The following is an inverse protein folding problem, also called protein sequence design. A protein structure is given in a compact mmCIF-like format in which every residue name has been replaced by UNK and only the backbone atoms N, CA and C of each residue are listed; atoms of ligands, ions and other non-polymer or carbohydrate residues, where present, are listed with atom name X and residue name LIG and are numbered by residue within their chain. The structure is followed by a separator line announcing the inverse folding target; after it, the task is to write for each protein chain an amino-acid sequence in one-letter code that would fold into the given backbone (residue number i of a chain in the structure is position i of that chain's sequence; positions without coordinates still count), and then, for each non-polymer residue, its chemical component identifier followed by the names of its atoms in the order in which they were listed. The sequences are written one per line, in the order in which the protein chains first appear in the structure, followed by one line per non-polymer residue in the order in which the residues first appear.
data_IF_987276570073
#
_entry.id   IF_987276570073
#
_cell.length_a   1.000
_cell.length_b   1.000
_cell.length_c   1.000
_cell.angle_alpha   90.00
_cell.angle_beta   90.00
_cell.angle_gamma   90.00
#
_symmetry.space_group_name_H-M   'P 1'
#
loop_
_entity.id
_entity.type
_entity.pdbx_description
1 polymer ?
#
# COMPACT_ATOMS: atom_id res chain seq x y z
N UNK A 1 -22.54 0.07 8.05
CA UNK A 1 -21.41 -0.41 8.99
C UNK A 1 -20.33 -0.28 8.16
N UNK A 2 -19.38 0.52 9.15
CA UNK A 2 -18.06 0.87 8.43
C UNK A 2 -17.15 0.12 8.23
N UNK A 3 -16.04 0.15 6.86
CA UNK A 3 -14.97 -0.71 6.63
C UNK A 3 -13.98 0.23 6.18
N UNK A 4 -12.88 -0.33 7.24
CA UNK A 4 -11.27 0.84 7.00
C UNK A 4 -10.51 -0.06 5.70
N UNK A 5 -9.96 0.14 4.65
CA UNK A 5 -9.47 -0.38 3.76
C UNK A 5 -7.75 0.09 3.87
N UNK A 6 -6.71 -0.42 4.17
CA UNK A 6 -5.21 0.66 4.55
C UNK A 6 -4.31 -0.62 3.36
N UNK A 7 -4.13 -0.10 2.61
CA UNK A 7 -3.03 0.00 1.23
C UNK A 7 -1.94 0.00 1.31
N UNK A 8 -0.69 -1.11 1.31
CA UNK A 8 0.51 -0.88 0.94
C UNK A 8 1.27 -0.71 -0.08
N UNK A 9 1.98 -0.08 -0.99
CA UNK A 9 2.65 -0.16 -2.04
C UNK A 9 3.79 -0.11 -2.32
N UNK A 10 4.91 -0.78 -2.44
CA UNK A 10 6.29 -1.03 -2.57
C UNK A 10 6.09 -1.24 -3.68
N UNK A 11 7.75 -0.65 -4.19
CA UNK A 11 8.22 -0.91 -5.28
C UNK A 11 7.57 0.57 -6.56
N UNK A 12 6.47 1.39 -5.93
CA UNK A 12 6.25 1.98 -6.97
C UNK A 12 7.09 2.49 -8.14
N UNK A 13 6.01 2.96 -9.09
CA UNK A 13 7.15 3.64 -10.16
C UNK A 13 7.45 5.40 -9.41
N UNK A 14 8.69 6.17 -9.64
CA UNK A 14 8.83 7.06 -9.00
C UNK A 14 8.68 7.84 -9.52
N UNK A 15 8.34 8.03 -10.83
CA UNK A 15 7.29 9.25 -11.49
C UNK A 15 5.71 8.99 -11.74
N UNK A 16 5.05 8.22 -11.12
CA UNK A 16 3.93 7.93 -10.55
C UNK A 16 3.32 8.36 -9.17
N UNK A 17 4.15 8.93 -8.55
CA UNK A 17 4.09 9.05 -7.03
C UNK A 17 4.96 10.07 -6.84
N UNK A 18 5.80 10.54 -7.52
CA UNK A 18 5.82 12.48 -6.80
C UNK A 18 5.48 13.41 -7.66
N UNK A 19 4.48 13.10 -8.16
CA UNK A 19 3.74 14.58 -8.81
C UNK A 19 1.83 14.51 -7.82
N UNK A 20 1.94 15.84 -7.88
CA UNK A 20 0.74 16.10 -6.77
C UNK A 20 -0.56 15.80 -7.75
N UNK A 21 -0.97 16.72 -9.36
CA UNK A 21 -1.72 16.25 -10.08
C UNK A 21 -1.97 14.75 -10.29
N UNK A 22 -1.41 14.14 -10.56
CA UNK A 22 -1.68 12.67 -10.47
C UNK A 22 -1.79 11.47 -9.41
N UNK A 23 -1.95 12.06 -8.13
CA UNK A 23 -1.87 11.82 -7.01
C UNK A 23 -3.63 12.14 -6.74
N UNK A 24 -3.86 13.59 -6.81
CA UNK A 24 -5.15 13.92 -7.18
C UNK A 24 -6.27 12.59 -7.78
N UNK A 25 -5.50 12.91 -9.49
CA UNK A 25 -6.72 12.13 -10.65
C UNK A 25 -6.34 10.82 -9.53
N UNK A 26 -5.26 10.05 -9.19
CA UNK A 26 -5.43 8.99 -8.46
C UNK A 26 -6.61 8.98 -7.32
N UNK A 27 -6.78 9.65 -6.69
CA UNK A 27 -7.58 9.89 -5.39
C UNK A 27 -9.16 10.03 -6.41
N UNK A 28 -9.25 10.39 -7.00
CA UNK A 28 -10.37 11.09 -7.75
C UNK A 28 -11.15 9.82 -8.79
N UNK A 29 -10.09 8.72 -9.56
CA UNK A 29 -10.45 7.79 -9.68
C UNK A 29 -10.61 6.62 -9.03
N UNK A 30 -10.20 6.30 -7.51
CA UNK A 30 -10.19 5.49 -7.23
C UNK A 30 -11.67 5.72 -6.23
N UNK A 31 -11.86 7.33 -6.13
CA UNK A 31 -13.16 7.38 -6.04
C UNK A 31 -14.79 7.16 -6.55
N UNK A 32 -14.53 7.66 -7.62
CA UNK A 32 -15.37 7.42 -8.72
C UNK A 32 -16.03 5.90 -8.90
N UNK A 33 -14.02 4.64 -8.87
CA UNK A 33 -14.31 3.79 -8.85
C UNK A 33 -15.25 2.39 -7.95
N UNK A 34 -15.11 3.28 -6.52
CA UNK A 34 -15.66 2.34 -5.26
C UNK A 34 -16.47 3.24 -5.07
N UNK A 35 -17.73 3.91 -5.83
CA UNK A 35 -19.23 4.23 -5.58
C UNK A 35 -18.81 5.75 -4.39
N UNK A 36 -17.60 6.05 -3.84
CA UNK A 36 -17.37 6.91 -2.94
C UNK A 36 -17.98 8.51 -2.93
N UNK A 37 -19.35 9.09 -2.13
CA UNK A 37 -19.71 10.17 -2.73
C UNK A 37 -18.76 11.14 -1.43
N UNK A 38 -17.71 11.60 -2.10
CA UNK A 38 -17.04 12.41 -1.51
C UNK A 38 -17.28 14.27 -1.91
N UNK A 39 -16.72 14.79 -0.80
CA UNK A 39 -17.11 16.04 -1.05
C UNK A 39 -15.70 16.44 -1.55
N UNK A 40 -15.61 16.92 -2.83
CA UNK A 40 -13.77 17.53 -3.27
C UNK A 40 -13.62 18.00 -3.12
N UNK A 41 -14.47 19.30 -2.27
CA UNK A 41 -13.98 20.45 -2.01
C UNK A 41 -13.24 20.26 -0.74
N UNK A 42 -13.12 19.64 -0.15
CA UNK A 42 -12.47 19.05 0.80
C UNK A 42 -11.49 17.91 0.97
N UNK A 43 -10.22 18.31 -0.24
CA UNK A 43 -9.11 17.84 -0.81
C UNK A 43 -8.07 18.77 0.12
N UNK A 44 -7.49 18.48 0.66
CA UNK A 44 -6.42 18.92 1.56
C UNK A 44 -4.56 18.37 0.87
N UNK A 45 -4.06 18.90 0.69
CA UNK A 45 -2.31 18.28 -0.20
C UNK A 45 -1.59 19.27 0.46
N UNK A 46 -0.50 18.44 1.65
CA UNK A 46 1.07 18.76 1.80
C UNK A 46 2.10 18.14 1.23
N UNK A 47 3.12 18.80 0.66
CA UNK A 47 4.39 18.47 0.33
C UNK A 47 5.26 18.67 1.62
N UNK A 48 5.86 17.71 2.09
CA UNK A 48 6.55 17.76 2.87
C UNK A 48 8.17 17.48 2.46
N UNK A 49 9.15 17.27 2.39
CA UNK A 49 10.50 17.11 1.98
C UNK A 49 10.75 16.10 1.37
N UNK A 50 10.35 14.81 1.98
CA UNK A 50 10.41 13.40 1.69
C UNK A 50 9.02 13.11 1.33
N UNK A 51 7.75 13.67 1.64
CA UNK A 51 6.85 13.08 1.12
C UNK A 51 5.91 13.80 0.29
N UNK A 52 4.91 13.67 -0.35
CA UNK A 52 3.40 14.12 -0.52
C UNK A 52 1.65 13.41 0.08
N UNK A 53 1.27 14.12 0.74
CA UNK A 53 0.11 13.42 1.26
C UNK A 53 -1.11 14.43 0.62
N UNK A 54 -2.19 13.42 0.68
CA UNK A 54 -3.19 13.90 0.24
C UNK A 54 -4.49 13.32 0.88
N UNK A 55 -5.10 14.18 0.87
CA UNK A 55 -6.44 13.50 2.22
C UNK A 55 -7.71 14.14 1.75
N UNK A 56 -8.86 13.53 1.39
CA UNK A 56 -10.00 13.64 0.84
C UNK A 56 -11.05 13.32 1.62
N UNK A 57 -12.43 14.26 2.26
CA UNK A 57 -13.25 13.72 3.41
C UNK A 57 -14.59 14.21 2.54
N UNK A 58 -15.53 12.83 2.79
CA UNK A 58 -17.07 13.05 2.53
C UNK A 58 -17.79 12.82 3.98
N UNK A 59 -18.94 13.07 2.96
CA UNK A 59 -19.72 12.83 4.77
C UNK A 59 -19.95 11.64 5.20
N UNK A 60 -19.42 10.42 4.90
CA UNK A 60 -19.63 9.33 5.37
C UNK A 60 -18.42 8.61 4.98
N UNK A 61 -16.93 9.32 4.52
CA UNK A 61 -16.30 8.02 3.74
C UNK A 61 -14.70 9.58 3.91
N UNK A 62 -13.61 8.84 3.70
CA UNK A 62 -12.63 9.62 3.48
C UNK A 62 -11.41 8.40 2.76
N UNK A 63 -10.59 8.90 2.23
CA UNK A 63 -9.30 8.56 1.79
C UNK A 63 -8.12 9.52 1.92
N UNK A 64 -7.18 8.88 2.60
CA UNK A 64 -5.46 9.13 2.98
C UNK A 64 -4.46 8.56 2.16
N UNK A 65 -3.91 9.62 1.58
CA UNK A 65 -2.50 9.00 0.45
C UNK A 65 -1.33 9.47 1.53
N UNK A 66 -0.25 8.98 1.32
CA UNK A 66 1.03 9.34 1.68
C UNK A 66 2.32 8.80 0.97
N UNK A 67 2.18 9.64 0.18
CA UNK A 67 3.79 9.00 -0.76
C UNK A 67 4.93 9.37 -0.51
N UNK A 68 5.21 8.17 -0.71
CA UNK A 68 7.08 9.16 -0.41
C UNK A 68 7.80 8.17 -1.71
N UNK A 69 8.31 9.01 -2.38
CA UNK A 69 8.85 8.77 -3.96
C UNK A 69 10.11 8.01 -3.64
N UNK A 70 11.25 8.20 -2.96
CA UNK A 70 12.41 8.11 -2.51
C UNK A 70 12.93 6.88 -2.12
N UNK A 71 11.55 5.75 -1.19
CA UNK A 71 11.33 4.66 -0.76
C UNK A 71 10.39 3.94 -2.05
N UNK A 72 9.87 3.90 -3.08
CA UNK A 72 9.32 3.85 -3.86
C UNK A 72 7.82 3.24 -3.40
N UNK A 73 7.59 3.87 -2.27
CA UNK A 73 6.26 3.77 -1.52
C UNK A 73 4.84 4.28 -1.48
N UNK A 74 3.99 4.13 -1.32
CA UNK A 74 2.51 4.65 -1.35
C UNK A 74 2.07 3.87 -0.10
N UNK A 75 1.18 4.60 0.91
CA UNK A 75 0.34 4.01 1.82
C UNK A 75 -0.85 4.80 1.34
N UNK A 76 -1.93 3.82 1.44
CA UNK A 76 -3.55 4.84 1.40
C UNK A 76 -4.73 4.25 2.37
N UNK A 77 -5.41 4.77 2.64
CA UNK A 77 -6.07 4.62 3.94
C UNK A 77 -7.47 4.93 3.27
N UNK A 78 -8.69 4.18 2.57
CA UNK A 78 -9.96 3.93 2.54
C UNK A 78 -11.01 4.03 3.31
N UNK A 79 -11.52 5.03 3.73
CA UNK A 79 -12.51 4.44 4.75
C UNK A 79 -14.02 4.92 4.19
N UNK A 80 -15.06 4.16 4.36
CA UNK A 80 -16.36 4.48 4.39
C UNK A 80 -17.47 3.41 5.37
N UNK A 81 -18.33 4.24 5.44
CA UNK A 81 -19.64 3.89 6.24
C UNK A 81 -20.35 3.09 5.34
N UNK A 82 -20.79 3.46 4.36
CA UNK A 82 -22.12 3.48 3.87
C UNK A 82 -21.84 2.47 2.29
N UNK A 83 -20.55 1.66 2.09
CA UNK A 83 -20.29 1.06 0.53
C UNK A 83 -19.91 -0.05 1.38
N UNK A 84 -20.05 -1.33 0.90
CA UNK A 84 -19.01 -2.26 0.74
C UNK A 84 -18.07 -2.40 -0.07
N UNK A 85 -16.81 -1.80 0.16
CA UNK A 85 -15.94 -1.56 -0.15
C UNK A 85 -14.99 -2.66 -0.32
N UNK A 86 -14.80 -3.36 -1.55
CA UNK A 86 -14.25 -4.27 -2.01
C UNK A 86 -12.60 -4.05 -2.25
N UNK A 87 -11.44 -4.70 -1.00
CA UNK A 87 -10.23 -4.32 -1.06
C UNK A 87 -9.60 -5.16 -2.63
N UNK A 88 -9.93 -5.97 -2.34
CA UNK A 88 -9.61 -6.79 -4.07
C UNK A 88 -9.80 -5.58 -5.07
N UNK A 89 -10.76 -5.32 -5.57
CA UNK A 89 -10.83 -4.27 -6.30
C UNK A 89 -10.56 -2.61 -6.14
N UNK A 90 -10.04 -2.02 -4.66
CA UNK A 90 -9.70 -1.37 -4.32
C UNK A 90 -7.85 -1.80 -4.54
N UNK A 91 -7.42 -2.32 -4.32
CA UNK A 91 -6.06 -3.08 -4.32
C UNK A 91 -5.65 -3.19 -6.50
N UNK A 92 -6.96 -2.73 -7.08
CA UNK A 92 -6.66 -3.14 -8.91
C UNK A 92 -6.38 -1.65 -8.74
N UNK A 93 -7.17 -0.76 -8.38
CA UNK A 93 -6.85 0.51 -8.81
C UNK A 93 -5.57 1.18 -8.74
N UNK A 94 -5.41 1.42 -7.28
CA UNK A 94 -4.32 1.42 -6.68
C UNK A 94 -2.86 0.61 -7.26
N UNK A 95 -2.85 -0.86 -8.05
CA UNK A 95 -1.87 -1.36 -8.51
C UNK A 95 -1.77 -0.92 -10.12
N UNK A 96 -2.88 -0.21 -10.46
CA UNK A 96 -2.70 0.55 -12.54
C UNK A 96 -1.84 1.65 -11.73
N UNK A 97 -2.31 2.45 -10.74
CA UNK A 97 -2.19 3.66 -10.99
C UNK A 97 -0.05 3.89 -10.44
N UNK A 98 -0.13 3.18 -9.27
CA UNK A 98 1.67 3.15 -8.97
C UNK A 98 2.36 1.66 -9.51
N UNK A 99 1.75 1.33 -9.98
CA UNK A 99 2.44 -0.04 -10.53
C UNK A 99 3.49 -0.50 -9.75
N UNK A 100 3.30 -0.91 -8.32
CA UNK A 100 3.85 -1.29 -7.38
C UNK A 100 4.47 -2.83 -7.51
N UNK A 101 5.83 -3.48 -7.35
CA UNK A 101 6.46 -4.50 -8.03
C UNK A 101 5.30 -5.72 -6.33
N UNK A 102 5.11 -4.95 -5.28
CA UNK A 102 4.08 -6.14 -4.19
C UNK A 102 3.19 -4.70 -3.58
N UNK A 103 1.96 -5.16 -3.53
CA UNK A 103 0.65 -4.46 -2.94
C UNK A 103 0.30 -5.65 -1.74
N UNK A 104 -0.26 -4.65 -0.54
CA UNK A 104 -1.04 -5.47 0.76
C UNK A 104 -1.93 -4.48 0.72
N UNK A 105 -3.21 -5.12 0.84
CA UNK A 105 -4.41 -4.15 1.34
C UNK A 105 -4.61 -5.33 3.01
N UNK A 106 -5.14 -4.56 3.44
CA UNK A 106 -5.60 -4.95 5.28
C UNK A 106 -7.11 -4.09 5.07
N UNK A 107 -7.87 -5.49 5.56
CA UNK A 107 -9.32 -4.37 5.69
C UNK A 107 -10.17 -4.75 6.79
N UNK A 108 -10.47 -3.54 7.73
CA UNK A 108 -11.20 -4.08 9.04
C UNK A 108 -12.28 -3.45 9.04
N UNK A 109 -13.52 -4.35 9.92
CA UNK A 109 -14.64 -3.45 9.71
C UNK A 109 -14.79 -2.38 11.12
N UNK A 110 -15.78 -1.66 11.16
CA UNK A 110 -15.72 -0.67 11.92
C UNK A 110 -17.34 -0.68 12.45
N UNK A 111 -17.21 -0.34 13.45
CA UNK A 111 -18.98 0.00 13.95
C UNK A 111 -19.82 -1.21 14.20
N UNK A 112 -19.06 -2.14 14.65
CA UNK A 112 -19.84 -3.40 14.58
C UNK A 112 -19.21 -4.09 16.35
N UNK A 113 -20.17 -3.88 17.09
CA UNK A 113 -19.65 -4.21 18.92
C UNK A 113 -19.70 -5.96 18.62
N UNK A 114 -19.19 -6.51 17.91
CA UNK A 114 -18.98 -8.13 18.56
C UNK A 114 -17.36 -8.56 18.61
N UNK A 115 -17.57 -8.77 20.61
CA UNK A 115 -16.37 -8.54 20.99
C UNK A 115 -15.27 -9.81 20.57
N UNK A 116 -16.00 -10.53 19.31
CA UNK A 116 -15.01 -12.00 18.89
C UNK A 116 -14.41 -11.32 17.32
N UNK A 117 -14.98 -10.04 17.13
CA UNK A 117 -14.62 -10.12 15.36
C UNK A 117 -14.52 -8.98 15.48
N UNK A 118 -14.64 -7.78 16.11
CA UNK A 118 -14.21 -6.44 16.44
C UNK A 118 -12.83 -5.93 15.95
N UNK A 119 -12.94 -4.99 15.11
CA UNK A 119 -11.13 -4.76 14.23
C UNK A 119 -10.61 -5.64 13.48
N UNK A 120 -11.16 -6.75 13.58
CA UNK A 120 -9.98 -8.01 13.23
C UNK A 120 -9.93 -8.24 11.45
N UNK A 121 -8.46 -7.87 11.16
CA UNK A 121 -7.79 -7.40 9.99
C UNK A 121 -7.83 -8.67 9.46
N UNK A 122 -8.44 -8.49 8.12
CA UNK A 122 -8.33 -9.19 6.93
C UNK A 122 -6.99 -9.16 6.04
N UNK A 123 -5.87 -9.29 5.22
CA UNK A 123 -5.20 -9.00 5.07
C UNK A 123 -5.11 -9.69 3.41
N UNK A 124 -4.89 -9.22 2.13
CA UNK A 124 -4.49 -9.67 1.15
C UNK A 124 -3.44 -9.19 0.38
N UNK A 125 -2.76 -9.85 -0.27
CA UNK A 125 -1.52 -9.28 -0.76
C UNK A 125 -0.98 -9.89 -2.51
N UNK A 126 -0.48 -9.01 -3.25
CA UNK A 126 0.19 -9.45 -4.56
C UNK A 126 1.30 -9.13 -4.48
N UNK A 127 2.07 -9.95 -5.04
CA UNK A 127 3.53 -9.59 -5.43
C UNK A 127 3.78 -10.19 -7.10
N UNK A 128 4.66 -9.20 -8.05
CA UNK A 128 5.18 -9.38 -9.16
C UNK A 128 6.25 -10.53 -9.78
N UNK A 129 5.89 -11.15 -10.53
CA UNK A 129 6.33 -12.72 -10.74
C UNK A 129 8.01 -12.21 -10.51
N UNK A 130 8.38 -10.93 -11.45
CA UNK A 130 9.69 -10.66 -11.41
C UNK A 130 10.30 -10.22 -10.35
N UNK A 131 9.47 -9.62 -8.85
CA UNK A 131 9.96 -9.43 -7.40
C UNK A 131 10.34 -10.46 -6.86
N UNK A 132 9.15 -11.87 -7.06
CA UNK A 132 9.27 -12.94 -6.69
C UNK A 132 10.56 -13.62 -7.11
N UNK A 133 10.68 -13.56 -8.23
CA UNK A 133 12.58 -14.16 -9.08
C UNK A 133 14.02 -13.43 -8.41
N UNK A 134 13.59 -12.48 -8.33
CA UNK A 134 14.48 -11.42 -7.60
C UNK A 134 14.98 -11.60 -5.98
N UNK A 135 13.58 -12.11 -5.45
CA UNK A 135 13.59 -12.33 -3.81
C UNK A 135 14.34 -13.77 -3.71
N UNK A 136 13.83 -14.74 -4.40
CA UNK A 136 14.57 -16.20 -4.59
C UNK A 136 15.98 -16.12 -4.94
N UNK A 137 16.41 -15.24 -5.85
CA UNK A 137 17.86 -15.12 -6.15
C UNK A 137 18.85 -14.68 -5.00
N UNK A 138 18.44 -13.60 -4.45
CA UNK A 138 19.01 -13.27 -3.04
C UNK A 138 18.86 -14.30 -2.16
N UNK A 139 17.60 -14.76 -1.85
CA UNK A 139 18.11 -16.46 -0.97
C UNK A 139 19.19 -17.35 -1.43
N UNK A 140 18.99 -17.71 -2.52
CA UNK A 140 20.33 -18.94 -3.23
C UNK A 140 21.68 -17.91 -2.65
N UNK A 141 21.36 -16.93 -2.79
CA UNK A 141 23.04 -16.18 -3.09
C UNK A 141 23.04 -15.99 -1.29
N UNK A 142 22.36 -15.68 -0.18
CA UNK A 142 22.89 -15.42 0.71
C UNK A 142 22.93 -17.13 1.58
N UNK A 143 22.29 -17.51 0.73
CA UNK A 143 22.77 -19.35 1.63
C UNK A 143 23.99 -19.90 0.99
N UNK A 144 23.79 -19.59 -0.34
CA UNK A 144 25.45 -20.09 -0.75
C UNK A 144 26.76 -18.66 0.14
N UNK A 145 26.24 -17.79 -0.12
CA UNK A 145 27.64 -17.50 0.77
C UNK A 145 27.62 -17.61 2.27
N UNK A 146 26.04 -18.17 2.89
CA UNK A 146 26.84 -18.52 4.19
C UNK A 146 27.35 -19.87 4.06
N UNK A 147 26.72 -21.15 3.82
CA UNK A 147 27.62 -22.02 3.57
C UNK A 147 29.36 -21.77 3.41
N UNK A 148 29.63 -21.05 2.06
CA UNK A 148 30.82 -20.63 1.99
C UNK A 148 31.35 -20.37 3.27
N UNK A 149 30.89 -19.70 3.65
CA UNK A 149 31.76 -19.01 5.32
C UNK A 149 31.75 -20.21 6.37
N UNK A 150 30.98 -21.25 6.29
CA UNK A 150 30.90 -22.19 7.09
C UNK A 150 32.19 -23.01 6.89
N UNK A 151 32.33 -23.28 5.49
CA UNK A 151 33.60 -24.43 5.05
C UNK A 151 35.24 -23.26 5.04
N UNK A 152 34.82 -21.89 5.39
CA UNK A 152 36.30 -21.83 5.69
C UNK A 152 36.86 -21.86 6.80
N UNK A 153 38.06 -22.56 6.52
CA UNK A 153 39.14 -23.15 7.07
C UNK A 153 39.69 -22.12 8.21
N UNK A 154 39.21 -22.29 9.76
CA UNK A 154 39.88 -21.08 10.58
C UNK A 154 41.56 -21.32 10.59
N UNK A 155 41.86 -20.23 10.10
CA UNK A 155 43.35 -19.95 10.43
C UNK A 155 43.76 -19.74 11.98
N UNK A 156 44.41 -21.02 12.42
CA UNK A 156 44.82 -20.52 13.62
C UNK A 156 46.01 -19.66 13.88
N UNK A 157 46.20 -19.06 13.98
CA UNK A 157 47.13 -17.88 13.97
C UNK A 157 47.94 -18.29 15.45
N UNK A 158 49.14 -18.70 14.04
CA UNK A 158 51.06 -18.75 15.40
C UNK A 158 51.77 -18.11 14.95
#
# INVERSE_FOLDING_TARGET
MGKHILIDCYGCRISLVDNFPDLLDTIHTAMAYLDLDLDLYDTHVHKYDEALVVIAIGKDSHVCLHSYPNLGYVAVDVFTFRTDANPTQTMKIFRRQFRPDKIRATSIKRGKVDPNRDMKPKTKSHTTQWRRVKTTGAQIKKTRDKVLNAFRPHRSDK
#
